data_IF_255000854698
#
_entry.id   IF_255000854698
#
_cell.length_a   1.000
_cell.length_b   1.000
_cell.length_c   1.000
_cell.angle_alpha   90.00
_cell.angle_beta   90.00
_cell.angle_gamma   90.00
#
_symmetry.space_group_name_H-M   'P 1'
#
loop_
_entity.id
_entity.type
_entity.pdbx_description
1 polymer ?
#
# COMPACT_ATOMS: atom_id res chain seq x y z
N UNK A 1 28.24 -6.14 7.29
CA UNK A 1 27.45 -6.56 6.51
C UNK A 1 26.49 -5.18 6.40
N UNK A 2 26.27 -4.26 5.85
CA UNK A 2 24.72 -3.44 5.65
C UNK A 2 24.13 -4.17 4.62
N UNK A 3 23.40 -4.50 4.74
CA UNK A 3 21.87 -4.76 4.38
C UNK A 3 21.67 -3.26 3.92
N UNK A 4 21.68 -2.63 2.63
CA UNK A 4 21.00 -1.24 2.33
C UNK A 4 19.94 -2.01 2.17
N UNK A 5 19.08 -1.58 3.12
CA UNK A 5 17.03 -1.95 2.92
C UNK A 5 17.07 -0.22 1.62
N UNK A 6 17.24 -0.66 0.46
CA UNK A 6 16.95 0.34 0.03
C UNK A 6 15.27 0.60 -0.17
N UNK A 7 15.04 1.98 0.87
CA UNK A 7 14.04 2.41 1.11
C UNK A 7 12.64 2.76 -0.40
N UNK A 8 12.51 1.38 -0.99
CA UNK A 8 11.52 1.72 -2.46
C UNK A 8 10.58 2.42 -1.53
N UNK A 9 10.30 3.38 -2.33
CA UNK A 9 8.83 4.34 -2.05
C UNK A 9 8.00 3.09 -2.78
N UNK A 10 7.28 1.89 -2.04
CA UNK A 10 6.18 1.72 -3.39
C UNK A 10 5.13 2.29 -3.32
N UNK A 11 4.23 2.37 -4.47
CA UNK A 11 3.51 2.46 -5.03
C UNK A 11 2.25 2.38 -5.39
N UNK A 12 1.08 1.91 -5.13
CA UNK A 12 0.04 1.66 -5.82
C UNK A 12 -1.20 3.13 -7.20
N UNK A 13 -1.16 2.62 -8.14
CA UNK A 13 -1.92 3.31 -9.12
C UNK A 13 -3.48 2.63 -9.04
N UNK A 14 -4.49 3.63 -8.61
CA UNK A 14 -5.95 3.94 -8.08
C UNK A 14 -6.45 4.25 -9.17
N UNK A 15 -6.92 4.17 -10.03
CA UNK A 15 -7.27 4.68 -11.03
C UNK A 15 -6.39 5.86 -11.81
N UNK A 16 -6.75 6.95 -11.73
CA UNK A 16 -5.80 8.77 -11.67
C UNK A 16 -5.17 8.64 -10.49
N UNK A 17 -5.11 8.10 -9.18
CA UNK A 17 -4.53 8.59 -7.96
C UNK A 17 -3.33 7.65 -7.98
N UNK A 18 -2.31 7.98 -7.78
CA UNK A 18 -0.90 7.43 -7.24
C UNK A 18 -0.97 7.96 -5.85
N UNK A 19 -0.56 6.84 -5.05
CA UNK A 19 -0.19 6.53 -3.96
C UNK A 19 0.62 5.92 -3.55
N UNK A 20 1.95 6.29 -2.67
CA UNK A 20 3.20 5.85 -2.34
C UNK A 20 3.32 6.01 -0.73
N UNK A 21 4.66 5.16 -0.57
CA UNK A 21 4.87 4.93 1.17
C UNK A 21 5.72 6.41 1.22
N UNK A 22 5.91 6.40 1.94
CA UNK A 22 7.55 7.16 2.83
C UNK A 22 6.90 8.79 2.90
N UNK A 23 6.33 8.68 2.39
CA UNK A 23 5.30 10.51 2.81
C UNK A 23 5.32 10.77 4.60
N UNK A 24 6.32 11.91 5.01
CA UNK A 24 6.08 12.43 6.59
C UNK A 24 4.68 12.67 6.63
N UNK A 25 3.31 12.67 5.88
CA UNK A 25 2.11 12.98 5.84
C UNK A 25 1.88 12.33 4.61
N UNK A 26 2.26 11.14 4.40
CA UNK A 26 1.48 9.64 3.73
C UNK A 26 -0.17 9.64 3.39
N UNK A 27 -0.70 9.24 2.52
CA UNK A 27 -2.49 9.09 2.87
C UNK A 27 -2.41 7.82 3.87
N UNK A 28 -3.71 8.28 4.46
CA UNK A 28 -3.78 7.19 5.55
C UNK A 28 -4.79 6.54 5.36
N UNK A 29 -5.50 5.36 6.14
CA UNK A 29 -6.33 4.57 5.64
C UNK A 29 -7.83 5.17 5.22
N UNK A 30 -8.16 6.40 5.70
CA UNK A 30 -9.21 7.07 4.66
C UNK A 30 -8.59 7.36 3.41
N UNK A 31 -7.83 8.06 3.23
CA UNK A 31 -7.86 8.72 1.88
C UNK A 31 -7.43 7.11 1.02
N UNK A 32 -6.90 6.44 1.23
CA UNK A 32 -6.48 5.19 0.75
C UNK A 32 -7.65 4.48 -0.14
N UNK A 33 -8.72 4.28 1.22
CA UNK A 33 -10.18 3.90 0.84
C UNK A 33 -11.04 4.77 0.31
N UNK A 34 -11.10 5.93 0.06
CA UNK A 34 -11.39 7.60 -0.92
C UNK A 34 -10.75 6.85 -2.14
N UNK A 35 -9.94 6.78 -2.40
CA UNK A 35 -8.92 6.97 -3.94
C UNK A 35 -8.87 5.81 -4.60
N UNK A 36 -8.67 4.27 -3.70
CA UNK A 36 -9.20 2.86 -4.08
C UNK A 36 -9.85 2.17 -3.93
N UNK A 37 -11.25 2.74 -3.60
CA UNK A 37 -12.53 1.72 -2.99
C UNK A 37 -11.90 0.61 -2.08
N UNK A 38 -12.68 -0.28 -1.54
CA UNK A 38 -12.84 -1.67 -1.05
C UNK A 38 -11.71 -2.21 -1.64
N UNK A 39 -10.87 -2.93 -0.79
CA UNK A 39 -10.03 -3.48 -1.43
C UNK A 39 -10.31 -4.70 -1.31
N UNK A 40 -9.92 -5.85 -2.44
CA UNK A 40 -10.05 -7.57 -2.10
C UNK A 40 -10.48 -7.70 -0.94
N UNK A 41 -9.21 -7.95 -0.06
CA UNK A 41 -9.30 -8.59 1.03
C UNK A 41 -8.58 -7.25 2.36
N UNK A 42 -9.10 -7.75 3.62
CA UNK A 42 -8.45 -7.27 5.04
C UNK A 42 -8.14 -8.17 5.84
N UNK A 43 -6.36 -8.37 6.36
CA UNK A 43 -5.76 -9.22 7.16
C UNK A 43 -5.24 -8.07 8.17
N UNK A 44 -6.06 -7.83 8.82
CA UNK A 44 -5.46 -7.03 10.64
C UNK A 44 -5.43 -5.48 9.53
N UNK A 45 -4.32 -5.35 9.78
CA UNK A 45 -3.56 -3.61 9.15
C UNK A 45 -3.31 -3.50 8.02
N UNK A 46 -3.12 -5.10 7.43
CA UNK A 46 -2.52 -5.05 5.61
C UNK A 46 -4.44 -4.94 5.05
N UNK A 47 -4.23 -4.11 3.86
CA UNK A 47 -5.15 -4.65 2.79
C UNK A 47 -4.85 -4.67 1.44
N UNK A 48 -5.42 -5.80 0.81
CA UNK A 48 -5.30 -6.24 -0.15
C UNK A 48 -5.81 -5.69 -1.65
N UNK A 49 -4.95 -5.46 -2.41
CA UNK A 49 -5.61 -4.88 -3.87
C UNK A 49 -5.38 -6.10 -4.82
N UNK A 50 -6.06 -5.84 -6.18
CA UNK A 50 -5.94 -6.82 -6.65
C UNK A 50 -5.00 -5.62 -7.96
N UNK A 51 -4.21 -6.80 -8.89
CA UNK A 51 -3.02 -5.81 -9.42
C UNK A 51 -2.73 -6.86 -10.80
N UNK A 52 -3.74 -6.61 -11.95
CA UNK A 52 -4.25 -8.01 -12.86
C UNK A 52 -4.19 -8.93 -12.30
N UNK A 53 -4.53 -10.27 -13.15
CA UNK A 53 -4.66 -11.89 -12.75
C UNK A 53 -3.63 -12.32 -12.19
N UNK A 54 -2.82 -12.16 -11.33
CA UNK A 54 -1.18 -13.09 -11.11
C UNK A 54 -0.24 -11.88 -10.29
N UNK A 55 -0.95 -11.02 -9.86
CA UNK A 55 -0.55 -9.59 -8.85
C UNK A 55 -1.23 -8.86 -8.02
N UNK A 56 -0.92 -9.19 -6.89
CA UNK A 56 -1.62 -8.09 -5.92
C UNK A 56 -0.77 -7.20 -5.04
N UNK A 57 -0.99 -5.95 -4.68
CA UNK A 57 -1.19 -4.86 -4.18
C UNK A 57 -1.15 -5.38 -2.61
N UNK A 58 -0.17 -4.64 -1.46
CA UNK A 58 -0.38 -5.05 -0.14
C UNK A 58 0.07 -3.65 0.00
N UNK A 59 -1.14 -3.44 1.12
CA UNK A 59 -0.71 -1.76 1.46
C UNK A 59 -0.53 -2.55 3.51
N UNK A 60 0.23 -1.95 4.20
CA UNK A 60 0.19 -2.10 5.61
C UNK A 60 -0.20 -0.83 6.27
N UNK A 61 -0.76 -0.73 6.71
CA UNK A 61 -1.40 0.25 8.21
C UNK A 61 -0.07 -0.01 9.08
N UNK A 62 0.43 1.21 9.43
CA UNK A 62 0.71 1.53 11.28
C UNK A 62 -0.81 1.74 12.00
N UNK A 63 -0.42 1.63 13.35
CA UNK A 63 -0.87 1.91 14.42
C UNK A 63 -1.68 3.36 14.36
N UNK A 64 -1.35 4.39 13.93
CA UNK A 64 -1.67 5.71 13.81
C UNK A 64 -2.14 5.82 12.38
N UNK A 65 -2.86 4.79 11.23
CA UNK A 65 -3.10 4.79 10.22
C UNK A 65 -2.71 5.43 9.13
N UNK A 66 -1.85 5.65 9.32
CA UNK A 66 -0.37 5.83 7.99
C UNK A 66 -0.39 4.72 7.26
N UNK A 67 0.25 5.20 6.40
CA UNK A 67 0.70 3.98 5.11
C UNK A 67 2.19 3.76 5.47
N UNK A 68 2.09 2.44 6.02
CA UNK A 68 3.68 1.86 7.10
C UNK A 68 4.39 1.34 5.52
N UNK A 69 3.59 0.62 4.75
CA UNK A 69 4.23 -0.25 3.21
C UNK A 69 3.52 0.02 2.42
N UNK A 70 4.14 0.15 0.86
CA UNK A 70 3.36 -0.62 -0.07
C UNK A 70 4.54 -1.95 -0.62
N UNK A 71 3.83 -3.23 -0.98
CA UNK A 71 4.53 -3.92 -1.94
C UNK A 71 3.28 -4.37 -2.67
N UNK A 72 3.93 -5.01 -3.80
CA UNK A 72 3.65 -5.94 -4.67
C UNK A 72 3.93 -7.50 -4.35
N UNK A 73 3.08 -8.62 -4.70
CA UNK A 73 3.31 -9.58 -4.77
C UNK A 73 2.89 -10.45 -5.58
N UNK A 74 3.62 -11.13 -6.00
CA UNK A 74 2.78 -12.32 -6.99
C UNK A 74 1.72 -13.59 -6.69
N UNK A 75 1.18 -13.82 -6.92
CA UNK A 75 0.35 -14.83 -6.58
C UNK A 75 0.69 -16.13 -7.22
#
# INVERSE_FOLDING_TARGET
MLMLQSAYAGSIRCGSHLISDGGRSGPGKYEVLKRCGEPAAREGNTWIYKKGENQHYEIVFNDSGGIARISTSAR
#
